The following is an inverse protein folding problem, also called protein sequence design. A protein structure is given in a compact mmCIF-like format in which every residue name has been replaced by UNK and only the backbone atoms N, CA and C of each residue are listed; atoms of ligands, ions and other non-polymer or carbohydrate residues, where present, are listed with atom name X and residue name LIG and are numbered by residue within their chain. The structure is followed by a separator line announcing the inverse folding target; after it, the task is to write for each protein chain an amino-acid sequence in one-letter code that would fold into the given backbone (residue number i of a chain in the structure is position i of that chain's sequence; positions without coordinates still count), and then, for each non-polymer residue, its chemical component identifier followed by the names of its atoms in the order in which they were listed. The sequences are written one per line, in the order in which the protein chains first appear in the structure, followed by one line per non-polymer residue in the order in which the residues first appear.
data_IF_099367030968
#
_entry.id   IF_099367030968
#
_cell.length_a   1.000
_cell.length_b   1.000
_cell.length_c   1.000
_cell.angle_alpha   90.00
_cell.angle_beta   90.00
_cell.angle_gamma   90.00
#
_symmetry.space_group_name_H-M   'P 1'
#
loop_
_entity.id
_entity.type
_entity.pdbx_description
1 polymer ?
#
# COMPACT_ATOMS: atom_id res chain seq x y z
N UNK A 1 15.38 9.54 14.58
CA UNK A 1 15.10 9.19 13.52
C UNK A 1 13.45 8.88 13.14
N UNK A 2 12.71 10.31 12.79
CA UNK A 2 11.60 10.14 12.83
C UNK A 2 10.46 10.51 11.66
N UNK A 3 11.10 10.58 10.18
CA UNK A 3 10.64 10.96 8.93
C UNK A 3 11.08 9.81 7.88
N UNK A 4 11.12 8.64 7.73
CA UNK A 4 11.34 7.68 7.15
C UNK A 4 9.77 7.55 6.72
N UNK A 5 9.64 7.51 5.12
CA UNK A 5 8.59 6.75 4.49
C UNK A 5 9.29 5.19 4.30
N UNK A 6 8.64 4.33 5.22
CA UNK A 6 8.70 3.12 5.22
C UNK A 6 7.72 2.14 4.07
N UNK A 7 8.04 1.76 2.69
CA UNK A 7 7.01 1.73 1.81
C UNK A 7 7.25 -0.05 2.26
N UNK A 8 6.30 -0.75 3.03
CA UNK A 8 6.00 -2.08 2.82
C UNK A 8 5.45 -2.95 1.85
N UNK A 9 5.91 -3.83 1.04
CA UNK A 9 5.08 -5.12 -0.10
C UNK A 9 5.06 -5.92 0.73
N UNK A 10 3.93 -6.51 0.53
CA UNK A 10 3.54 -8.04 1.34
C UNK A 10 2.48 -8.11 0.41
N UNK A 11 2.77 -9.56 0.27
CA UNK A 11 1.91 -10.94 -0.74
C UNK A 11 0.55 -10.82 0.02
N UNK A 12 -0.66 -10.55 -0.71
CA UNK A 12 -1.82 -11.50 -0.42
C UNK A 12 -1.95 -12.66 -1.22
N UNK A 13 -2.76 -13.90 -0.52
CA UNK A 13 -3.60 -14.70 -1.38
C UNK A 13 -4.40 -14.20 -2.73
N UNK A 14 -4.57 -15.04 -3.60
CA UNK A 14 -5.49 -14.36 -4.62
C UNK A 14 -7.30 -14.21 -4.17
N UNK A 15 -7.59 -15.09 -3.72
CA UNK A 15 -8.91 -15.06 -2.79
C UNK A 15 -8.94 -14.19 -2.07
N UNK A 16 -8.33 -13.55 -1.34
CA UNK A 16 -8.34 -11.95 -1.05
C UNK A 16 -7.95 -10.90 -1.72
N UNK A 17 -7.59 -11.01 -2.86
CA UNK A 17 -6.95 -9.87 -4.17
C UNK A 17 -8.51 -9.90 -4.74
N UNK A 18 -8.80 -11.12 -4.96
CA UNK A 18 -10.39 -11.12 -5.90
C UNK A 18 -11.64 -10.88 -5.56
N UNK A 19 -11.88 -10.90 -3.63
CA UNK A 19 -12.29 -10.47 -2.49
C UNK A 19 -12.46 -8.92 -2.80
N UNK A 20 -11.24 -7.95 -2.62
CA UNK A 20 -11.04 -6.75 -2.52
C UNK A 20 -11.35 -5.79 -4.17
N UNK A 21 -10.71 -6.67 -5.35
CA UNK A 21 -10.59 -5.56 -6.56
C UNK A 21 -11.79 -5.51 -7.61
N UNK A 22 -12.58 -6.75 -7.05
CA UNK A 22 -14.38 -6.75 -7.80
C UNK A 22 -15.13 -5.56 -6.72
N UNK A 23 -14.80 -4.95 -5.56
CA UNK A 23 -15.96 -4.13 -4.91
C UNK A 23 -15.65 -2.87 -4.53
N UNK A 24 -16.14 -1.80 -5.09
CA UNK A 24 -15.68 -0.95 -4.80
C UNK A 24 -16.07 -0.06 -3.68
N UNK A 25 -16.93 -0.79 -2.70
CA UNK A 25 -17.01 -0.21 -1.58
C UNK A 25 -15.47 -0.82 -0.81
N UNK A 26 -15.56 -1.74 -0.95
CA UNK A 26 -14.46 -2.36 -0.20
C UNK A 26 -12.76 -1.96 -0.78
N UNK A 27 -13.18 -1.09 -2.29
CA UNK A 27 -11.50 -0.20 -2.39
C UNK A 27 -11.94 1.43 -1.87
N UNK A 28 -13.25 1.36 -1.86
CA UNK A 28 -13.07 3.19 -0.74
C UNK A 28 -12.93 2.58 0.67
N UNK A 29 -13.45 2.01 1.24
CA UNK A 29 -13.30 1.68 2.17
C UNK A 29 -11.37 1.75 2.75
N UNK A 30 -10.92 1.08 2.03
CA UNK A 30 -9.18 0.89 2.50
C UNK A 30 -8.62 1.95 1.72
N UNK A 31 -8.91 2.74 0.63
CA UNK A 31 -8.43 3.96 0.17
C UNK A 31 -8.78 5.12 1.39
N UNK A 32 -9.93 5.28 2.26
CA UNK A 32 -10.30 6.23 2.81
C UNK A 32 -10.17 5.62 4.23
N UNK A 33 -9.39 4.70 5.05
CA UNK A 33 -8.64 4.44 5.84
C UNK A 33 -7.42 4.65 5.94
N UNK A 34 -6.45 4.61 4.84
CA UNK A 34 -4.97 4.61 4.85
C UNK A 34 -5.14 5.91 4.32
N UNK A 35 -6.04 6.84 3.73
CA UNK A 35 -5.73 8.55 4.24
C UNK A 35 -5.45 8.77 5.15
N UNK A 36 -7.18 8.70 5.68
CA UNK A 36 -7.31 9.47 7.24
C UNK A 36 -6.69 9.21 8.47
N UNK A 37 -6.22 8.06 8.21
CA UNK A 37 -5.71 7.18 9.17
C UNK A 37 -3.94 7.74 9.24
N UNK A 38 -3.69 8.05 8.18
CA UNK A 38 -1.88 7.49 7.88
C UNK A 38 -1.00 8.56 9.42
N UNK A 39 -1.68 9.24 9.66
CA UNK A 39 -1.23 10.05 10.93
C UNK A 39 -1.18 9.55 12.33
N UNK A 40 -2.71 9.18 12.73
CA UNK A 40 -3.43 8.93 13.56
C UNK A 40 -4.64 8.00 13.14
N UNK A 41 -4.72 6.98 14.02
CA UNK A 41 -5.66 6.18 14.31
C UNK A 41 -7.10 6.63 14.11
N UNK A 42 -8.37 6.23 13.61
CA UNK A 42 -9.79 7.07 13.50
C UNK A 42 -10.67 5.72 13.96
N UNK A 43 -11.95 6.58 14.43
CA UNK A 43 -13.02 5.48 14.56
C UNK A 43 -13.66 4.93 13.02
N UNK A 44 -14.16 3.97 13.45
CA UNK A 44 -15.37 3.16 12.60
C UNK A 44 -16.14 3.63 11.92
N UNK A 45 -16.67 4.74 12.90
CA UNK A 45 -18.40 5.58 12.72
C UNK A 45 -17.17 7.10 11.72
N UNK A 46 -16.28 7.39 12.04
CA UNK A 46 -15.72 8.50 11.67
C UNK A 46 -15.45 8.25 10.09
N UNK A 47 -14.79 6.56 9.61
CA UNK A 47 -14.44 5.78 8.50
C UNK A 47 -15.98 6.13 7.51
N UNK A 48 -17.04 5.45 8.55
CA UNK A 48 -18.41 5.16 8.11
C UNK A 48 -19.32 6.75 7.30
N UNK A 49 -19.01 7.78 8.01
CA UNK A 49 -19.07 8.91 7.70
C UNK A 49 -18.99 9.55 6.68
N UNK A 50 -17.03 9.23 6.48
CA UNK A 50 -16.47 10.10 5.30
C UNK A 50 -16.51 9.19 4.27
N UNK A 51 -16.80 7.92 4.21
CA UNK A 51 -17.84 7.20 2.54
C UNK A 51 -19.02 7.35 2.14
N UNK A 52 -19.70 7.79 3.45
CA UNK A 52 -21.38 7.86 3.41
C UNK A 52 -21.87 6.32 3.75
N UNK A 53 -21.86 5.62 4.20
CA UNK A 53 -22.18 4.09 4.60
C UNK A 53 -22.79 4.50 6.07
N UNK A 54 -23.83 3.01 5.89
CA UNK A 54 -23.82 2.47 7.24
C UNK A 54 -23.12 2.21 7.86
N UNK A 55 -22.88 2.59 9.29
CA UNK A 55 -21.91 1.66 10.27
C UNK A 55 -21.84 0.46 10.49
N UNK A 56 -22.94 -0.56 10.31
CA UNK A 56 -23.02 -1.59 10.15
C UNK A 56 -22.48 -2.49 9.12
N UNK A 57 -23.38 -1.73 7.84
CA UNK A 57 -22.60 -2.24 6.38
C UNK A 57 -21.05 -2.05 6.79
N UNK A 58 -20.28 -0.72 6.91
CA UNK A 58 -18.65 -0.60 7.18
C UNK A 58 -18.35 -1.97 8.10
N UNK A 59 -18.77 -2.03 9.36
CA UNK A 59 -18.67 -3.51 10.27
C UNK A 59 -18.22 -4.46 9.62
N UNK A 60 -19.18 -5.02 8.76
CA UNK A 60 -19.47 -6.14 8.57
C UNK A 60 -18.27 -6.54 7.32
N UNK A 61 -18.13 -5.18 6.16
CA UNK A 61 -16.76 -5.51 5.14
C UNK A 61 -15.65 -5.12 6.16
N UNK A 62 -15.68 -4.52 7.21
CA UNK A 62 -14.13 -4.64 7.83
C UNK A 62 -13.65 -6.13 8.62
N UNK A 63 -14.64 -6.42 8.98
CA UNK A 63 -14.59 -7.80 9.79
C UNK A 63 -14.63 -9.08 8.77
N UNK A 64 -15.31 -8.94 7.88
CA UNK A 64 -15.67 -10.62 7.04
C UNK A 64 -14.56 -10.05 5.52
N UNK A 65 -14.24 -9.03 5.44
CA UNK A 65 -13.61 -9.12 3.83
C UNK A 65 -12.33 -8.42 3.88
N UNK A 66 -12.15 -7.28 4.82
CA UNK A 66 -10.88 -6.30 5.09
C UNK A 66 -10.21 -6.96 6.69
N UNK A 67 -10.23 -7.52 7.09
CA UNK A 67 -9.85 -8.17 8.20
C UNK A 67 -8.12 -8.21 8.60
N UNK A 68 -7.43 -8.44 7.02
CA UNK A 68 -5.80 -8.71 7.43
C UNK A 68 -5.59 -7.06 6.96
N UNK A 69 -6.41 -6.01 6.39
CA UNK A 69 -5.37 -4.84 6.14
C UNK A 69 -5.91 -3.78 7.04
N UNK A 70 -6.53 -3.70 8.01
CA UNK A 70 -6.53 -3.09 9.27
C UNK A 70 -6.56 -3.57 10.81
N UNK A 71 -5.74 -2.92 12.11
CA UNK A 71 -5.82 -3.54 12.80
C UNK A 71 -6.33 -2.01 14.25
N UNK A 72 -6.48 -2.46 15.67
CA UNK A 72 -6.71 -1.27 16.43
C UNK A 72 -5.49 -1.05 17.17
N UNK A 73 -5.43 0.71 16.79
CA UNK A 73 -4.23 1.03 17.08
C UNK A 73 -4.58 1.91 18.53
N UNK A 74 -5.50 1.99 18.79
CA UNK A 74 -5.75 2.31 20.27
C UNK A 74 -7.38 2.29 20.92
N UNK A 75 -7.65 2.59 21.68
CA UNK A 75 -8.84 2.49 22.14
C UNK A 75 -9.10 3.42 23.37
N UNK A 76 -10.11 4.42 23.25
CA UNK A 76 -11.04 5.71 23.72
C UNK A 76 -12.11 5.37 24.65
N UNK A 77 -11.66 5.63 26.09
CA UNK A 77 -13.47 5.79 26.88
C UNK A 77 -13.63 7.07 26.69
N UNK A 78 -15.42 6.96 26.31
CA UNK A 78 -16.18 7.34 26.04
C UNK A 78 -17.79 7.47 26.96
N UNK A 79 -17.57 8.10 27.46
CA UNK A 79 -19.29 7.94 28.52
C UNK A 79 -19.21 6.92 28.92
N UNK A 80 -18.78 5.76 28.74
CA UNK A 80 -18.47 4.93 30.38
C UNK A 80 -18.40 3.67 28.69
N UNK A 81 -18.25 3.53 28.19
CA UNK A 81 -17.60 2.74 26.60
C UNK A 81 -16.38 3.01 25.97
N UNK A 82 -15.83 1.81 25.93
CA UNK A 82 -14.99 2.11 24.97
C UNK A 82 -14.81 1.51 23.32
N UNK A 83 -14.01 2.81 22.53
CA UNK A 83 -14.36 3.11 21.71
C UNK A 83 -12.89 2.80 21.03
N UNK A 84 -13.19 1.38 19.74
CA UNK A 84 -11.91 1.22 19.33
C UNK A 84 -11.77 2.04 17.90
N UNK A 85 -10.30 2.87 18.03
CA UNK A 85 -9.58 3.16 17.12
C UNK A 85 -9.24 2.48 16.01
N UNK A 86 -9.45 2.44 14.98
CA UNK A 86 -8.48 1.66 13.86
C UNK A 86 -7.83 2.55 12.95
N UNK A 87 -6.54 1.81 12.39
CA UNK A 87 -5.82 2.04 11.62
C UNK A 87 -5.06 0.93 10.71
N UNK A 88 -4.32 1.68 9.22
CA UNK A 88 -3.87 0.39 8.29
C UNK A 88 -3.02 -0.31 8.93
N UNK A 89 -2.86 -1.81 8.68
CA UNK A 89 -2.13 -2.92 9.42
C UNK A 89 -0.41 -2.29 9.30
N UNK A 90 -0.44 -1.91 7.88
CA UNK A 90 0.93 -0.99 7.65
C UNK A 90 0.29 -0.07 7.39
N UNK A 91 1.00 1.33 7.70
CA UNK A 91 0.72 2.43 7.27
C UNK A 91 0.65 3.06 5.49
N UNK A 92 1.94 2.64 5.30
CA UNK A 92 2.01 2.80 3.33
C UNK A 92 2.46 1.50 2.73
N UNK A 93 1.57 0.89 3.15
CA UNK A 93 1.17 -0.64 2.23
C UNK A 93 1.22 -0.61 1.37
N UNK A 94 2.26 -1.45 0.06
CA UNK A 94 1.45 -2.29 -1.43
C UNK A 94 0.91 -3.53 -0.50
N UNK A 95 0.07 -4.16 -1.61
CA UNK A 95 -0.38 -5.53 -1.52
C UNK A 95 -0.09 -6.05 -3.14
N UNK A 96 0.47 -6.82 -3.16
CA UNK A 96 0.45 -7.85 -4.61
C UNK A 96 0.26 -8.99 -4.55
N UNK A 97 -0.36 -10.01 -5.65
CA UNK A 97 -0.76 -10.92 -5.41
C UNK A 97 0.16 -11.26 -7.39
N UNK A 98 0.20 -12.86 -7.26
CA UNK A 98 0.13 -13.38 -8.67
C UNK A 98 -0.63 -14.09 -8.99
N UNK A 99 -1.33 -13.88 -10.50
CA UNK A 99 -2.11 -14.34 -11.20
C UNK A 99 -1.65 -15.25 -12.03
N UNK A 100 -2.01 -15.77 -13.37
CA UNK A 100 -1.86 -16.27 -13.96
C UNK A 100 -0.88 -15.92 -15.34
N UNK A 101 0.05 -16.78 -15.58
CA UNK A 101 1.24 -15.82 -16.61
C UNK A 101 2.06 -15.21 -16.21
N UNK A 102 2.38 -15.19 -14.58
CA UNK A 102 2.97 -14.05 -13.96
C UNK A 102 2.56 -12.51 -14.16
N UNK A 103 1.07 -12.44 -14.10
CA UNK A 103 0.29 -11.39 -14.06
C UNK A 103 0.46 -10.99 -12.65
N UNK A 104 1.28 -9.54 -12.33
CA UNK A 104 1.45 -9.18 -11.02
C UNK A 104 -0.24 -8.25 -10.50
N UNK A 105 -0.66 -8.19 -9.95
CA UNK A 105 -1.85 -7.59 -9.38
C UNK A 105 -1.61 -6.63 -8.34
N UNK A 106 -2.00 -5.46 -7.97
CA UNK A 106 -1.31 -4.53 -6.98
C UNK A 106 -2.73 -3.96 -6.49
N UNK A 107 -2.52 -3.89 -5.33
CA UNK A 107 -3.61 -2.96 -4.39
C UNK A 107 -2.09 -1.90 -3.25
N UNK A 108 -2.41 -0.88 -4.02
CA UNK A 108 -2.40 0.62 -3.33
C UNK A 108 -3.07 1.61 -2.79
N UNK A 109 -3.49 0.46 -1.61
CA UNK A 109 -5.19 1.70 -1.33
C UNK A 109 -4.38 3.14 -0.98
N UNK A 110 -3.54 3.70 -0.30
CA UNK A 110 -2.82 5.43 -0.24
C UNK A 110 -3.03 5.82 -1.57
N UNK A 111 -2.60 5.57 -2.71
CA UNK A 111 -2.47 5.58 -4.00
C UNK A 111 -3.94 5.60 -4.45
N UNK A 112 -4.96 5.15 -4.40
CA UNK A 112 -6.35 4.33 -5.09
C UNK A 112 -5.87 3.01 -6.16
N UNK A 113 -4.99 2.77 -6.10
CA UNK A 113 -4.61 2.01 -7.16
C UNK A 113 -4.92 0.19 -6.70
N UNK A 114 -5.91 -0.48 -7.97
CA UNK A 114 -6.71 -1.76 -7.67
C UNK A 114 -6.80 -2.14 -8.83
N UNK A 115 -6.07 -3.28 -9.27
CA UNK A 115 -6.13 -3.82 -10.49
C UNK A 115 -4.69 -4.49 -10.95
N UNK A 116 -4.56 -5.23 -12.06
CA UNK A 116 -3.11 -5.48 -13.01
C UNK A 116 -2.02 -4.60 -12.73
N UNK A 117 -0.65 -4.69 -12.35
CA UNK A 117 -0.09 -3.12 -12.75
C UNK A 117 0.16 -3.26 -13.93
N UNK A 118 -0.06 -3.76 -14.64
CA UNK A 118 -0.22 -3.22 -16.29
C UNK A 118 -0.69 -2.35 -16.83
N UNK A 119 -1.52 -2.24 -15.63
CA UNK A 119 -3.20 -1.58 -15.85
C UNK A 119 -3.31 -0.20 -15.25
N UNK A 120 -2.97 -0.56 -13.43
CA UNK A 120 -3.27 0.86 -12.75
C UNK A 120 -1.64 1.65 -12.18
N UNK A 121 -0.28 0.89 -12.91
CA UNK A 121 1.40 0.94 -12.60
C UNK A 121 1.11 1.79 -10.91
N UNK A 122 1.68 2.32 -10.77
CA UNK A 122 2.48 2.23 -9.15
C UNK A 122 2.21 4.18 -8.72
N UNK A 123 2.50 3.83 -7.36
CA UNK A 123 2.28 5.25 -6.84
C UNK A 123 3.94 6.06 -7.66
N UNK A 124 5.05 5.20 -7.54
CA UNK A 124 6.19 5.75 -8.32
C UNK A 124 5.72 6.28 -9.81
N UNK A 125 5.21 5.63 -10.40
CA UNK A 125 4.71 6.44 -11.53
C UNK A 125 4.69 7.87 -11.79
N UNK A 126 3.96 8.47 -11.17
CA UNK A 126 3.57 9.71 -10.24
C UNK A 126 4.98 10.56 -10.38
N UNK A 127 5.92 9.83 -9.94
CA UNK A 127 7.63 10.48 -9.76
C UNK A 127 8.15 11.24 -10.97
N UNK A 128 8.94 12.37 -11.44
CA UNK A 128 9.74 12.46 -12.12
C UNK A 128 10.92 11.25 -12.10
N UNK A 129 11.73 11.24 -13.52
CA UNK A 129 12.95 10.37 -13.59
C UNK A 129 13.97 10.65 -12.55
N UNK A 130 14.19 11.98 -11.99
CA UNK A 130 15.45 12.40 -11.28
C UNK A 130 14.68 12.21 -9.81
N UNK A 131 13.80 12.27 -9.35
CA UNK A 131 12.99 11.98 -8.50
C UNK A 131 13.15 10.11 -7.94
N UNK A 132 12.62 9.95 -9.20
CA UNK A 132 13.13 7.93 -9.03
C UNK A 132 14.77 7.73 -9.18
N UNK A 133 15.46 8.04 -9.04
CA UNK A 133 16.90 8.10 -9.41
C UNK A 133 17.96 8.32 -8.42
N UNK A 134 17.28 9.30 -7.39
CA UNK A 134 17.57 9.96 -5.90
C UNK A 134 17.02 8.21 -5.11
N UNK A 135 15.81 7.93 -5.36
CA UNK A 135 15.27 7.33 -4.34
C UNK A 135 15.33 5.65 -4.57
N UNK A 136 16.31 5.72 -5.49
CA UNK A 136 17.27 4.19 -6.05
C UNK A 136 18.77 4.26 -5.39
N UNK A 137 19.17 5.45 -5.34
CA UNK A 137 20.34 5.38 -4.48
C UNK A 137 20.00 4.90 -2.99
N UNK A 138 19.09 5.54 -1.99
CA UNK A 138 18.48 4.30 -0.83
C UNK A 138 18.44 3.34 -0.71
N UNK A 139 17.48 2.62 -1.89
CA UNK A 139 17.05 1.26 -2.01
C UNK A 139 18.42 0.40 -2.26
N UNK A 140 19.79 1.12 -2.62
CA UNK A 140 20.69 0.32 -2.90
C UNK A 140 21.36 -0.41 -1.61
N UNK A 141 20.97 0.44 -0.36
CA UNK A 141 21.84 -0.23 0.44
C UNK A 141 20.41 -1.29 1.55
N UNK A 142 19.94 -1.80 0.97
CA UNK A 142 18.60 -2.29 1.17
C UNK A 142 18.74 -3.59 0.78
N UNK A 143 18.03 -4.89 1.43
CA UNK A 143 18.21 -6.78 1.26
C UNK A 143 17.71 -6.50 -0.28
N UNK A 144 16.27 -5.44 -0.90
CA UNK A 144 16.11 -5.47 -2.43
C UNK A 144 16.81 -4.77 -3.38
N UNK A 145 17.62 -4.56 -2.57
CA UNK A 145 18.84 -3.86 -3.49
C UNK A 145 19.49 -5.00 -5.03
N UNK A 146 19.15 -5.96 -4.55
CA UNK A 146 19.89 -7.34 -5.60
C UNK A 146 19.54 -6.90 -6.93
N UNK A 147 20.49 -6.90 -7.79
CA UNK A 147 20.23 -7.32 -9.17
C UNK A 147 18.97 -7.80 -9.36
N UNK A 148 18.22 -7.30 -10.60
CA UNK A 148 17.33 -7.95 -11.38
C UNK A 148 17.97 -8.32 -12.04
N UNK A 149 17.53 -9.95 -12.13
CA UNK A 149 18.04 -10.90 -13.27
C UNK A 149 16.79 -10.75 -14.56
N UNK A 150 17.32 -11.55 -15.27
CA UNK A 150 17.09 -12.16 -16.71
C UNK A 150 15.13 -12.24 -16.23
N UNK A 151 15.25 -13.19 -15.63
CA UNK A 151 13.69 -13.71 -15.52
C UNK A 151 13.12 -12.67 -14.97
N UNK A 152 13.32 -11.97 -13.93
CA UNK A 152 12.32 -10.91 -13.23
C UNK A 152 12.35 -9.73 -14.05
N UNK A 153 13.12 -9.59 -15.01
CA UNK A 153 12.98 -8.82 -15.82
C UNK A 153 11.77 -8.65 -17.03
N UNK A 154 12.36 -10.48 -17.54
CA UNK A 154 10.99 -10.40 -18.36
C UNK A 154 9.72 -10.54 -17.51
N UNK A 155 9.29 -10.86 -16.48
CA UNK A 155 8.02 -10.76 -15.49
C UNK A 155 8.13 -9.36 -15.45
N UNK A 156 8.71 -8.35 -15.25
CA UNK A 156 8.43 -6.76 -15.24
C UNK A 156 8.14 -6.17 -16.56
N UNK A 157 8.99 -6.80 -17.77
CA UNK A 157 8.40 -6.18 -18.80
C UNK A 157 6.87 -6.71 -19.24
N UNK A 158 6.63 -7.72 -18.73
CA UNK A 158 5.22 -8.74 -19.35
C UNK A 158 4.50 -7.63 -18.52
N UNK A 159 4.74 -7.09 -17.48
CA UNK A 159 3.60 -6.41 -16.69
C UNK A 159 3.75 -4.64 -16.90
N UNK A 160 4.21 -4.45 -18.19
CA UNK A 160 4.43 -3.14 -18.81
C UNK A 160 5.34 -1.92 -17.72
N UNK A 161 5.60 -2.98 -17.15
CA UNK A 161 7.48 -1.94 -16.99
C UNK A 161 8.54 -1.85 -17.88
N UNK A 162 8.96 -1.02 -17.65
CA UNK A 162 10.08 -0.43 -18.12
C UNK A 162 11.89 0.11 -17.74
N UNK A 163 12.50 -0.72 -18.45
CA UNK A 163 14.07 -0.11 -17.69
C UNK A 163 13.97 1.34 -17.92
N UNK A 164 15.23 2.22 -17.36
CA UNK A 164 15.42 2.11 -16.45
C UNK A 164 14.20 1.65 -15.05
N UNK A 165 14.40 0.67 -13.95
CA UNK A 165 13.57 -0.02 -13.57
C UNK A 165 13.29 1.07 -11.98
N UNK A 166 12.44 1.23 -11.77
CA UNK A 166 12.20 2.45 -10.44
C UNK A 166 11.89 1.36 -9.40
N UNK A 167 12.40 2.29 -7.94
CA UNK A 167 12.14 1.72 -6.98
C UNK A 167 11.12 1.00 -5.98
N UNK A 168 10.07 1.01 -6.75
CA UNK A 168 8.91 -0.27 -6.39
C UNK A 168 9.38 -1.55 -7.10
N UNK A 169 9.72 -1.10 -8.71
CA UNK A 169 9.99 -2.26 -9.48
C UNK A 169 10.43 -3.66 -8.90
N UNK A 170 11.79 -2.91 -8.17
CA UNK A 170 12.73 -3.12 -7.23
C UNK A 170 12.30 -4.27 -6.04
N UNK A 171 11.50 -3.36 -5.59
CA UNK A 171 10.57 -3.96 -4.17
C UNK A 171 9.46 -4.93 -4.71
N UNK A 172 8.49 -4.75 -5.50
CA UNK A 172 8.10 -5.82 -6.09
C UNK A 172 8.51 -7.05 -6.46
N UNK A 173 9.80 -7.43 -6.57
CA UNK A 173 10.83 -8.26 -7.50
C UNK A 173 11.16 -8.94 -6.14
N UNK A 174 11.87 -8.17 -5.26
CA UNK A 174 12.30 -8.42 -3.44
C UNK A 174 10.86 -9.12 -2.89
N UNK A 175 9.95 -8.62 -2.59
CA UNK A 175 8.59 -9.33 -2.54
C UNK A 175 8.09 -10.85 -3.15
N UNK A 176 8.48 -10.55 -4.19
CA UNK A 176 8.15 -12.18 -4.74
C UNK A 176 9.57 -13.10 -4.50
N UNK A 177 10.54 -12.63 -4.29
CA UNK A 177 11.21 -13.78 -3.77
C UNK A 177 11.22 -14.43 -2.56
N UNK A 178 10.84 -13.35 -1.56
CA UNK A 178 9.97 -14.10 -0.18
C UNK A 178 9.18 -14.72 -0.65
N UNK A 179 7.96 -14.46 -1.84
CA UNK A 179 7.02 -15.45 -1.23
C UNK A 179 7.07 -17.07 -0.86
N UNK A 180 7.85 -18.04 -1.10
CA UNK A 180 8.39 -19.10 -0.53
C UNK A 180 8.16 -19.07 0.64
N UNK A 181 9.37 -18.25 1.15
CA UNK A 181 9.33 -18.01 2.82
C UNK A 181 8.56 -17.39 3.50
N UNK A 182 7.45 -16.80 2.63
CA UNK A 182 6.36 -15.86 3.73
C UNK A 182 6.87 -14.49 3.98
N UNK A 183 8.13 -13.67 3.55
CA UNK A 183 8.84 -13.04 4.00
C UNK A 183 7.81 -11.77 2.92
N UNK A 184 8.56 -10.77 3.90
CA UNK A 184 8.09 -9.22 3.47
C UNK A 184 8.84 -8.59 2.77
N UNK A 185 8.57 -7.81 1.24
CA UNK A 185 9.64 -6.50 1.35
C UNK A 185 9.23 -5.32 2.16
N UNK A 186 10.13 -4.79 2.49
CA UNK A 186 10.32 -3.45 2.94
C UNK A 186 11.66 -2.69 2.70
N UNK A 187 10.50 -1.70 2.03
CA UNK A 187 11.68 -0.19 1.89
C UNK A 187 11.67 0.87 2.17
N UNK A 188 13.00 1.50 2.66
CA UNK A 188 13.15 2.63 3.69
C UNK A 188 13.53 3.46 2.57
N UNK A 189 12.83 4.52 2.73
CA UNK A 189 12.68 5.88 1.54
C UNK A 189 12.79 6.85 2.71
N UNK A 190 13.40 8.14 2.56
CA UNK A 190 13.47 9.37 3.27
C UNK A 190 11.87 9.55 3.05
N UNK A 191 11.48 10.12 4.41
CA UNK A 191 9.82 10.91 3.43
C UNK A 191 10.22 12.41 2.90
N UNK A 192 11.11 13.10 3.01
CA UNK A 192 11.71 14.12 2.06
C UNK A 192 11.85 14.05 0.74
N UNK A 193 12.33 12.54 0.65
CA UNK A 193 13.02 12.13 -1.08
C UNK A 193 11.55 11.40 -1.62
N UNK A 194 10.44 10.90 -0.56
CA UNK A 194 9.03 10.83 -1.43
C UNK A 194 8.03 11.46 -2.05
N UNK A 195 8.91 12.16 -3.28
CA UNK A 195 7.81 12.96 -4.00
C UNK A 195 6.30 12.41 -3.89
N UNK A 196 6.04 11.23 -4.48
CA UNK A 196 4.75 11.40 -4.34
C UNK A 196 3.64 11.20 -3.10
N UNK A 197 4.37 10.83 -1.59
CA UNK A 197 4.24 11.49 -0.26
C UNK A 197 3.67 12.77 -0.15
N UNK A 198 5.16 13.43 -0.42
CA UNK A 198 5.10 14.43 -0.04
C UNK A 198 3.75 15.81 -1.06
N UNK A 199 3.54 15.18 -2.72
CA UNK A 199 2.40 16.21 -3.25
C UNK A 199 0.80 15.41 -2.96
N UNK A 200 1.07 14.12 -3.21
CA UNK A 200 -0.01 13.60 -3.34
C UNK A 200 -1.08 13.33 -1.74
N UNK A 201 -0.21 12.96 -1.31
CA UNK A 201 -0.60 12.72 0.30
C UNK A 201 -1.16 13.71 1.28
N UNK A 202 -0.02 14.98 0.97
CA UNK A 202 -0.09 16.32 1.65
C UNK A 202 -1.29 17.23 1.01
N UNK A 203 -1.54 16.73 0.22
CA UNK A 203 -2.15 18.40 -0.09
C UNK A 203 -4.02 17.42 -0.21
N UNK A 204 -4.30 16.21 0.29
CA UNK A 204 -5.78 15.82 -0.02
C UNK A 204 -6.09 15.71 1.97
N UNK A 205 -5.12 16.49 2.92
CA UNK A 205 -5.66 16.89 3.99
C UNK A 205 -4.91 16.37 5.40
N UNK A 206 -3.59 16.66 5.01
CA UNK A 206 -2.78 16.29 6.07
C UNK A 206 -1.58 16.93 6.18
N UNK A 207 -1.54 18.25 7.09
CA UNK A 207 -0.32 19.17 6.80
C UNK A 207 0.03 18.46 8.45
N UNK A 208 0.97 17.57 8.54
CA UNK A 208 1.91 17.23 9.73
C UNK A 208 2.80 16.02 9.52
N UNK A 209 4.19 16.36 9.77
CA UNK A 209 6.00 16.10 9.65
C UNK A 209 5.61 16.13 11.25
#
# INVERSE_FOLDING_TARGET
MKNACIIEISYIDPESYVSLANHDLRKEILKTLYRRALNSPISKQELAESIGVNYHQLVYQLNNHLKEFWTVGSEKKVRGTRMELIEPLHRNAIFITLGKENTIYLVDPLAGLFGSLARVGTRCDFCTEEEAKKCLEFIKNCSCASTINKIETEILIRNKRKQPFRPIDHAIVCALRGISKGEKCVITIPCENCAYINRFVKIEGLTGC
#
